data_IF_668389161200
#
_entry.id   IF_668389161200
#
_cell.length_a   1.000
_cell.length_b   1.000
_cell.length_c   1.000
_cell.angle_alpha   90.00
_cell.angle_beta   90.00
_cell.angle_gamma   90.00
#
_symmetry.space_group_name_H-M   'P 1'
#
loop_
_entity.id
_entity.type
_entity.pdbx_description
1 polymer ?
#
# COMPACT_ATOMS: atom_id res chain seq x y z
N UNK A 1 23.57 30.49 -22.73
CA UNK A 1 23.29 29.73 -21.36
C UNK A 1 21.66 29.94 -21.46
N UNK A 2 20.96 28.78 -21.66
CA UNK A 2 19.76 28.03 -21.61
C UNK A 2 19.30 27.60 -20.10
N UNK A 3 18.94 28.48 -19.42
CA UNK A 3 18.16 28.02 -18.59
C UNK A 3 17.06 27.10 -18.94
N UNK A 4 17.79 25.78 -18.81
CA UNK A 4 16.96 24.85 -18.58
C UNK A 4 15.31 24.84 -17.89
N UNK A 5 14.57 25.06 -18.24
CA UNK A 5 12.78 25.08 -17.84
C UNK A 5 12.85 24.16 -17.13
N UNK A 6 12.73 23.97 -15.99
CA UNK A 6 12.54 22.82 -14.99
C UNK A 6 10.72 23.06 -15.44
N UNK A 7 10.62 22.00 -16.61
CA UNK A 7 8.65 22.15 -16.78
C UNK A 7 8.70 20.38 -15.95
N UNK A 8 7.84 20.82 -14.72
CA UNK A 8 7.46 20.08 -13.67
C UNK A 8 6.57 18.91 -14.31
N UNK A 9 6.77 18.05 -14.33
CA UNK A 9 5.73 16.61 -15.22
C UNK A 9 4.50 17.28 -14.68
N UNK A 10 3.86 17.14 -16.14
CA UNK A 10 1.62 17.61 -15.95
C UNK A 10 1.13 16.33 -14.88
N UNK A 11 0.73 16.63 -13.82
CA UNK A 11 -0.04 16.11 -12.59
C UNK A 11 -1.17 15.09 -13.26
N UNK A 12 -0.56 14.14 -12.85
CA UNK A 12 -1.60 12.95 -13.27
C UNK A 12 -2.97 13.11 -12.59
N UNK A 13 -3.96 12.82 -13.57
CA UNK A 13 -5.34 12.56 -13.63
C UNK A 13 -5.89 12.06 -12.74
N UNK A 14 -6.98 11.85 -12.08
CA UNK A 14 -7.93 11.19 -11.31
C UNK A 14 -7.96 10.03 -11.95
N UNK A 15 -8.79 10.27 -12.83
CA UNK A 15 -8.35 8.30 -13.77
C UNK A 15 -7.36 7.72 -13.56
N UNK A 16 -6.01 8.19 -14.06
CA UNK A 16 -4.94 7.46 -14.11
C UNK A 16 -4.83 7.22 -12.54
N UNK A 17 -4.78 8.03 -11.48
CA UNK A 17 -4.62 7.90 -9.98
C UNK A 17 -5.63 6.91 -9.87
N UNK A 18 -6.60 6.47 -9.87
CA UNK A 18 -7.39 5.30 -10.10
C UNK A 18 -7.22 4.12 -10.40
N UNK A 19 -6.77 4.05 -11.74
CA UNK A 19 -5.88 3.22 -12.18
C UNK A 19 -4.56 2.14 -11.42
N UNK A 20 -3.20 3.68 -11.15
CA UNK A 20 -2.92 3.34 -10.32
C UNK A 20 -3.06 2.62 -9.14
N UNK A 21 -3.84 3.07 -8.40
CA UNK A 21 -4.45 2.12 -7.06
C UNK A 21 -5.07 1.16 -7.25
N UNK A 22 -5.74 0.84 -8.50
CA UNK A 22 -6.94 -0.40 -8.39
C UNK A 22 -5.26 -1.77 -9.12
N UNK A 23 -4.61 -1.21 -9.82
CA UNK A 23 -3.30 -2.24 -10.32
C UNK A 23 -2.73 -2.75 -8.95
N UNK A 24 -2.09 -1.39 -8.21
CA UNK A 24 -1.28 -1.60 -7.02
C UNK A 24 -2.51 -2.33 -6.05
N UNK A 25 -3.61 -1.89 -5.85
CA UNK A 25 -4.35 -3.23 -5.03
C UNK A 25 -4.94 -4.40 -5.36
N UNK A 26 -5.04 -4.39 -6.59
CA UNK A 26 -5.60 -6.08 -7.06
C UNK A 26 -4.19 -6.96 -6.93
N UNK A 27 -2.85 -6.48 -7.04
CA UNK A 27 -1.35 -7.40 -6.87
C UNK A 27 -1.25 -7.63 -5.17
N UNK A 28 -1.51 -6.33 -4.50
CA UNK A 28 -1.83 -6.25 -2.74
C UNK A 28 -2.82 -7.35 -2.13
N UNK A 29 -3.98 -7.88 -3.06
CA UNK A 29 -4.84 -8.28 -2.59
C UNK A 29 -4.09 -10.21 -3.11
N UNK A 30 -3.68 -10.54 -4.24
CA UNK A 30 -3.13 -11.52 -4.51
C UNK A 30 -2.51 -11.98 -3.64
N UNK A 31 -1.49 -11.40 -3.38
CA UNK A 31 0.31 -11.45 -2.50
C UNK A 31 -0.13 -11.98 -1.31
N UNK A 32 -1.23 -10.73 -0.63
CA UNK A 32 -1.85 -10.53 0.96
C UNK A 32 -2.49 -12.36 1.29
N UNK A 33 -3.46 -12.29 0.33
CA UNK A 33 -4.27 -13.51 0.57
C UNK A 33 -3.15 -14.92 0.43
N UNK A 34 -2.29 -15.06 -0.48
CA UNK A 34 -1.32 -15.66 -0.21
C UNK A 34 -0.75 -16.14 0.68
N UNK A 35 -0.28 -15.53 1.26
CA UNK A 35 0.89 -14.70 2.74
C UNK A 35 0.03 -15.39 3.53
N UNK A 36 -1.32 -15.35 3.27
CA UNK A 36 -2.20 -15.09 4.98
C UNK A 36 -2.67 -16.66 4.37
N UNK A 37 -2.75 -17.39 3.74
CA UNK A 37 -3.41 -18.80 3.93
C UNK A 37 -1.83 -19.54 3.65
N UNK A 38 -0.94 -18.97 3.47
CA UNK A 38 0.71 -19.68 3.72
C UNK A 38 0.86 -19.96 5.42
N UNK A 39 0.61 -18.76 6.11
CA UNK A 39 1.01 -18.82 7.49
C UNK A 39 0.01 -19.15 8.08
N UNK A 40 -1.43 -19.22 7.80
CA UNK A 40 -2.39 -19.70 8.59
C UNK A 40 -2.10 -21.58 8.23
N UNK A 41 -1.79 -21.84 7.36
CA UNK A 41 -1.65 -23.36 6.92
C UNK A 41 -0.27 -23.71 7.61
N UNK A 42 0.64 -23.37 7.64
CA UNK A 42 1.91 -23.70 8.39
C UNK A 42 1.50 -23.75 10.18
N UNK A 43 1.02 -22.75 10.90
CA UNK A 43 0.39 -22.70 11.92
C UNK A 43 -1.00 -23.83 12.43
N UNK A 44 -1.41 -24.00 11.67
CA UNK A 44 -3.11 -24.57 12.09
C UNK A 44 -3.74 -23.45 12.49
N UNK A 45 -3.81 -22.17 12.21
CA UNK A 45 -4.57 -21.15 12.30
C UNK A 45 -5.91 -20.59 11.66
N UNK A 46 -6.43 -20.44 12.06
CA UNK A 46 -8.12 -20.06 11.79
C UNK A 46 -8.64 -19.06 12.42
N UNK A 47 -8.95 -17.85 12.04
CA UNK A 47 -9.25 -17.04 12.48
C UNK A 47 -10.52 -16.27 11.39
N UNK A 48 -11.79 -15.91 12.73
CA UNK A 48 -12.98 -15.59 12.24
C UNK A 48 -13.13 -14.17 11.30
N UNK A 49 -12.28 -13.16 11.85
CA UNK A 49 -12.19 -11.84 11.59
C UNK A 49 -10.67 -11.35 10.24
N UNK A 50 -9.85 -12.22 10.00
CA UNK A 50 -8.87 -12.26 9.57
C UNK A 50 -8.90 -13.68 8.44
N UNK A 51 -10.25 -13.23 7.37
CA UNK A 51 -10.54 -14.04 6.10
C UNK A 51 -9.98 -13.23 5.13
N UNK A 52 -10.45 -14.07 3.87
CA UNK A 52 -9.58 -13.67 2.58
C UNK A 52 -10.46 -12.42 2.13
N UNK A 53 -11.87 -12.40 2.09
CA UNK A 53 -12.54 -10.65 2.26
C UNK A 53 -12.19 -9.88 2.77
N UNK A 54 -12.00 -10.13 4.42
CA UNK A 54 -12.07 -8.71 4.90
C UNK A 54 -9.92 -8.23 4.48
N UNK A 55 -9.22 -8.98 4.27
CA UNK A 55 -8.01 -9.02 3.59
C UNK A 55 -8.18 -8.63 2.12
N UNK A 56 -8.79 -8.80 1.01
CA UNK A 56 -9.25 -8.16 0.04
C UNK A 56 -9.59 -6.69 0.01
N UNK A 57 -10.88 -6.41 0.92
CA UNK A 57 -11.28 -5.21 1.25
C UNK A 57 -10.04 -4.45 1.41
N UNK A 58 -9.33 -4.81 2.94
CA UNK A 58 -8.07 -3.97 3.22
C UNK A 58 -6.92 -3.73 2.18
N UNK A 59 -6.64 -4.22 1.83
CA UNK A 59 -5.51 -4.40 1.05
C UNK A 59 -5.71 -3.33 -0.31
N UNK A 60 -6.86 -3.23 -0.95
CA UNK A 60 -7.22 -2.92 -2.44
C UNK A 60 -7.62 -1.44 -1.75
N UNK A 61 -8.08 -1.27 -0.94
CA UNK A 61 -8.51 0.09 -0.15
C UNK A 61 -7.49 1.15 0.20
N UNK A 62 -6.16 0.28 1.02
CA UNK A 62 -4.95 0.93 1.37
C UNK A 62 -4.67 1.51 0.49
N UNK A 63 -4.01 0.69 -1.37
CA UNK A 63 -3.53 0.78 -2.52
C UNK A 63 -3.99 2.11 -3.10
N UNK A 64 -5.73 2.02 -3.35
CA UNK A 64 -6.60 3.01 -3.64
C UNK A 64 -6.24 4.60 -3.20
N UNK A 65 -6.19 4.54 -1.56
CA UNK A 65 -6.32 5.90 -0.51
C UNK A 65 -4.32 6.37 -0.71
N UNK A 66 -3.44 5.04 -1.28
CA UNK A 66 -2.00 5.18 -1.15
C UNK A 66 -2.20 5.83 -2.28
N UNK A 67 -2.52 6.04 -3.75
CA UNK A 67 -2.60 6.18 -4.78
C UNK A 67 -3.07 7.74 -4.71
N UNK A 68 -4.00 8.29 -3.95
CA UNK A 68 -4.45 9.48 -4.24
C UNK A 68 -3.24 10.29 -3.45
N UNK A 69 -2.91 9.78 -1.93
CA UNK A 69 -2.07 10.40 -1.15
C UNK A 69 -1.05 10.88 -1.73
N UNK A 70 -0.33 9.92 -2.37
CA UNK A 70 0.73 9.78 -3.36
C UNK A 70 0.83 10.81 -4.65
N UNK A 71 -0.13 10.84 -5.01
CA UNK A 71 -0.80 12.53 -6.06
C UNK A 71 -0.53 13.62 -5.64
N UNK A 72 -1.09 13.39 -4.20
CA UNK A 72 -1.30 15.04 -3.42
C UNK A 72 0.53 14.98 -3.20
N UNK A 73 1.22 14.30 -2.77
CA UNK A 73 2.40 14.48 -2.77
C UNK A 73 3.54 14.92 -3.53
N UNK A 74 3.10 14.06 -4.43
CA UNK A 74 3.76 14.47 -6.24
C UNK A 74 3.74 15.53 -6.55
N UNK A 75 2.15 16.34 -6.70
CA UNK A 75 2.20 17.65 -7.25
C UNK A 75 2.99 18.91 -5.83
N UNK A 76 2.93 18.37 -4.73
CA UNK A 76 3.71 19.19 -3.49
C UNK A 76 5.12 19.74 -3.36
N UNK A 77 5.36 18.31 -3.69
CA UNK A 77 6.76 18.35 -3.38
C UNK A 77 8.18 17.40 -4.20
N UNK A 78 8.75 17.80 -4.28
CA UNK A 78 10.17 16.82 -4.99
C UNK A 78 10.41 15.70 -4.47
N UNK A 79 10.96 15.41 -3.32
CA UNK A 79 10.88 14.74 -2.14
C UNK A 79 9.52 13.52 -2.13
N UNK A 80 8.43 13.58 -2.94
CA UNK A 80 7.08 12.68 -2.65
C UNK A 80 7.29 11.35 -2.12
N UNK A 81 8.35 10.68 -3.09
CA UNK A 81 8.66 9.15 -2.80
C UNK A 81 9.17 8.86 -1.12
N UNK A 82 10.03 9.83 -0.82
CA UNK A 82 10.47 9.57 0.49
C UNK A 82 9.23 9.89 1.63
N UNK A 83 8.34 10.87 1.41
CA UNK A 83 7.60 11.11 2.25
C UNK A 83 6.53 10.06 2.15
N UNK A 84 5.72 9.63 0.89
CA UNK A 84 5.48 8.90 0.92
C UNK A 84 5.57 7.11 1.68
N UNK A 85 7.02 7.16 1.26
CA UNK A 85 7.68 5.77 2.07
C UNK A 85 7.46 6.09 3.69
N UNK A 86 7.64 7.31 4.21
CA UNK A 86 7.91 7.46 5.65
C UNK A 86 6.39 6.76 5.91
N UNK A 87 5.43 7.45 5.49
CA UNK A 87 3.77 7.23 5.47
C UNK A 87 3.68 6.18 5.54
N UNK A 88 4.35 5.23 4.64
CA UNK A 88 3.93 3.44 4.52
C UNK A 88 3.98 2.80 5.57
N UNK A 89 5.92 2.74 6.16
CA UNK A 89 6.70 2.65 7.10
C UNK A 89 5.79 2.90 8.71
N UNK A 90 5.07 3.98 8.89
CA UNK A 90 4.70 4.45 10.10
C UNK A 90 3.49 3.82 10.19
N UNK A 91 2.50 4.09 8.95
CA UNK A 91 1.14 3.04 9.08
C UNK A 91 1.27 1.57 9.75
N UNK A 92 2.42 0.80 8.56
CA UNK A 92 2.19 0.03 9.15
C UNK A 92 2.82 -0.86 10.38
N UNK A 93 3.97 0.09 10.90
CA UNK A 93 4.28 0.44 12.28
C UNK A 93 2.45 0.33 13.22
N UNK A 94 2.24 1.40 12.95
CA UNK A 94 1.00 2.08 13.93
C UNK A 94 -0.13 1.00 14.05
N UNK A 95 -0.17 -0.01 12.72
CA UNK A 95 -1.49 -0.71 12.49
C UNK A 95 -0.86 -2.17 13.32
N UNK A 96 0.32 -2.45 12.83
CA UNK A 96 1.12 -3.61 14.22
C UNK A 96 1.11 -3.71 15.63
N UNK A 97 1.39 -2.22 16.17
CA UNK A 97 1.59 -1.54 17.52
C UNK A 97 -0.40 -1.85 17.98
N UNK A 98 -1.46 -1.70 16.97
CA UNK A 98 -2.50 -1.77 17.49
C UNK A 98 -3.26 -3.51 17.72
N UNK A 99 -2.56 -4.13 16.73
CA UNK A 99 -2.74 -5.63 16.79
C UNK A 99 -1.65 -6.07 17.85
N UNK A 100 -0.93 -6.02 18.11
CA UNK A 100 -0.09 -5.61 19.57
C UNK A 100 -0.94 -5.57 20.66
N UNK A 101 -1.42 -4.25 20.69
CA UNK A 101 -1.64 -4.03 22.40
C UNK A 101 -3.42 -4.37 21.95
N UNK A 102 -4.12 -4.76 21.33
CA UNK A 102 -5.84 -4.99 20.94
C UNK A 102 -5.80 -6.11 20.32
N UNK A 103 -5.12 -7.62 20.33
CA UNK A 103 -5.51 -8.46 19.35
C UNK A 103 -7.23 -8.98 19.26
N UNK A 104 -7.36 -8.88 18.49
CA UNK A 104 -9.08 -9.28 18.06
C UNK A 104 -9.16 -10.96 18.60
N UNK A 105 -8.26 -11.81 17.65
CA UNK A 105 -8.38 -12.67 18.27
C UNK A 105 -6.76 -13.58 18.82
N UNK A 106 -6.40 -14.52 19.69
CA UNK A 106 -5.38 -14.94 19.95
C UNK A 106 -4.22 -15.20 18.69
N UNK A 107 -3.52 -14.86 18.70
CA UNK A 107 -2.08 -15.40 17.78
C UNK A 107 -2.56 -14.60 16.07
N UNK A 108 -3.35 -13.81 16.11
CA UNK A 108 -3.80 -12.98 15.17
C UNK A 108 -2.56 -11.99 14.27
N UNK A 109 -1.80 -11.52 15.51
CA UNK A 109 -0.92 -10.76 15.29
C UNK A 109 0.43 -11.53 14.34
N UNK A 110 0.56 -12.59 14.76
CA UNK A 110 1.36 -13.63 13.89
C UNK A 110 0.88 -13.95 11.96
N UNK A 111 -0.15 -13.52 11.73
CA UNK A 111 -0.45 -13.51 10.26
C UNK A 111 -0.59 -11.84 9.86
N UNK A 112 -1.69 -11.34 10.85
CA UNK A 112 -1.44 -9.41 10.63
C UNK A 112 -0.32 -8.65 10.29
N UNK A 113 0.36 -8.72 11.56
CA UNK A 113 1.68 -8.02 10.72
C UNK A 113 2.67 -7.99 9.89
N UNK A 114 2.64 -9.51 9.07
CA UNK A 114 3.35 -9.85 8.03
C UNK A 114 2.39 -8.87 7.16
N UNK A 115 1.42 -9.19 6.98
CA UNK A 115 -0.10 -8.94 5.89
C UNK A 115 0.31 -6.91 5.88
N UNK A 116 0.64 -6.50 7.14
CA UNK A 116 0.76 -4.53 7.23
C UNK A 116 1.81 -4.68 6.47
N UNK A 117 3.14 -5.23 6.74
CA UNK A 117 4.22 -4.62 6.42
C UNK A 117 4.16 -5.39 4.13
N UNK A 118 3.84 -5.92 4.31
CA UNK A 118 3.54 -6.53 2.71
C UNK A 118 2.66 -5.24 1.75
N UNK A 119 1.95 -5.15 2.43
CA UNK A 119 0.67 -4.34 1.52
C UNK A 119 1.70 -3.13 1.96
N UNK A 120 2.48 -2.58 2.28
CA UNK A 120 3.05 -1.16 2.87
C UNK A 120 4.19 -1.28 1.90
N UNK A 121 4.98 -2.13 1.49
CA UNK A 121 5.99 -2.48 0.75
C UNK A 121 5.88 -2.51 -0.44
N UNK A 122 4.60 -3.02 -0.57
CA UNK A 122 3.82 -3.02 -2.13
C UNK A 122 3.28 -1.53 -2.39
N UNK A 123 2.66 -1.11 -1.74
CA UNK A 123 2.56 0.35 -1.77
C UNK A 123 3.28 1.16 -2.17
N UNK A 124 4.53 1.11 -1.19
CA UNK A 124 5.29 1.97 -1.52
C UNK A 124 6.71 1.96 -3.16
N UNK A 125 6.24 0.29 -3.57
CA UNK A 125 6.54 0.44 -4.71
C UNK A 125 6.13 0.32 -5.65
N UNK A 126 4.98 -0.15 -6.08
CA UNK A 126 4.21 -0.16 -7.39
C UNK A 126 3.46 1.36 -7.51
N UNK A 127 3.28 1.98 -6.54
CA UNK A 127 2.22 3.02 -6.52
C UNK A 127 3.17 4.40 -7.16
N UNK A 128 4.66 4.85 -6.95
CA UNK A 128 5.52 5.89 -6.99
C UNK A 128 6.32 5.08 -8.56
N UNK A 129 6.13 3.89 -8.95
CA UNK A 129 6.70 3.56 -10.22
C UNK A 129 5.29 3.32 -11.30
N UNK A 130 4.21 2.96 -10.77
CA UNK A 130 3.20 3.27 -12.25
C UNK A 130 2.56 4.74 -11.90
N UNK A 131 2.85 5.53 -11.32
CA UNK A 131 2.30 7.04 -11.02
C UNK A 131 3.22 7.71 -12.44
N UNK A 132 4.62 7.17 -11.90
CA UNK A 132 6.21 7.89 -12.94
C UNK A 132 6.04 7.03 -14.37
N UNK A 133 5.35 5.90 -14.56
CA UNK A 133 5.09 5.28 -15.86
C UNK A 133 3.48 6.05 -16.62
N UNK A 134 3.08 6.20 -16.06
CA UNK A 134 1.41 7.31 -16.17
C UNK A 134 1.62 8.53 -16.46
N UNK A 135 2.68 9.47 -15.85
CA UNK A 135 2.85 10.86 -16.16
C UNK A 135 3.28 11.21 -17.50
N UNK A 136 4.36 10.08 -17.87
CA UNK A 136 5.64 10.29 -18.93
C UNK A 136 4.95 10.01 -20.56
N UNK A 137 4.05 8.67 -19.93
CA UNK A 137 3.25 8.35 -21.23
C UNK A 137 2.03 9.39 -21.20
#
# INVERSE_FOLDING_TARGET
MQTASNLKAAPATVSKTIAVGSIAGIISVLLSNFLAWAIMAANNYQFEMLNGFSITISAFLANLIGAFIYRVLWNKSSRAGLYYAILCLVMAVLTTVNTVANPMEPNIGAVANPLHFLVAVLSLILIPVLMKRVVKG
#
